data_IF_227308743554
#
_entry.id   IF_227308743554
#
_cell.length_a   1.000
_cell.length_b   1.000
_cell.length_c   1.000
_cell.angle_alpha   90.00
_cell.angle_beta   90.00
_cell.angle_gamma   90.00
#
_symmetry.space_group_name_H-M   'P 1'
#
loop_
_entity.id
_entity.type
_entity.pdbx_description
1 polymer ?
#
# COMPACT_ATOMS: atom_id res chain seq x y z
N UNK A 1 7.12 38.00 20.29
CA UNK A 1 7.94 37.13 19.72
C UNK A 1 6.50 35.69 19.49
N UNK A 2 5.53 35.84 18.79
CA UNK A 2 4.48 34.91 18.77
C UNK A 2 4.50 34.02 17.47
N UNK A 3 5.11 32.33 17.67
CA UNK A 3 5.18 32.02 16.83
C UNK A 3 4.39 30.91 16.91
N UNK A 4 3.58 30.99 15.85
CA UNK A 4 2.23 29.87 16.07
C UNK A 4 2.35 28.50 15.28
N UNK A 5 2.21 27.36 16.52
CA UNK A 5 2.18 25.91 16.02
C UNK A 5 0.86 25.45 15.73
N UNK A 6 0.21 25.49 14.67
CA UNK A 6 -0.91 24.48 14.77
C UNK A 6 -0.61 23.01 15.25
N UNK A 7 -1.07 22.70 16.02
CA UNK A 7 -1.67 21.20 16.02
C UNK A 7 -2.88 20.80 16.31
N UNK A 8 -3.12 19.16 15.56
CA UNK A 8 -4.22 19.17 15.33
C UNK A 8 -5.33 18.74 16.26
N UNK A 9 -6.84 19.51 16.22
CA UNK A 9 -7.71 18.56 16.93
C UNK A 9 -9.08 18.92 15.93
N UNK A 10 -10.04 18.16 16.18
CA UNK A 10 -11.01 17.63 15.22
C UNK A 10 -12.10 18.66 15.67
N UNK A 11 -12.55 20.08 15.18
CA UNK A 11 -13.37 20.84 15.94
C UNK A 11 -13.90 21.38 14.20
N UNK A 12 -15.31 21.35 14.36
CA UNK A 12 -15.86 22.47 13.17
C UNK A 12 -14.72 23.12 12.25
N UNK A 13 -14.69 22.83 11.18
CA UNK A 13 -13.11 23.25 10.06
C UNK A 13 -13.26 25.14 9.91
N UNK A 14 -14.61 25.46 10.01
CA UNK A 14 -14.92 27.14 10.82
C UNK A 14 -14.73 27.86 11.75
N UNK A 15 -14.27 26.86 13.28
CA UNK A 15 -13.66 27.26 14.22
C UNK A 15 -12.62 27.20 14.09
N UNK A 16 -11.94 26.28 13.26
CA UNK A 16 -10.11 25.93 13.42
C UNK A 16 -9.77 27.48 12.58
N UNK A 17 -10.50 27.95 11.46
CA UNK A 17 -10.31 28.79 10.64
C UNK A 17 -10.26 30.05 11.07
N UNK A 18 -11.18 29.98 11.85
CA UNK A 18 -11.63 31.57 12.94
C UNK A 18 -10.03 31.54 13.98
N UNK A 19 -9.79 30.65 14.22
CA UNK A 19 -8.84 30.50 15.29
C UNK A 19 -7.15 30.83 14.61
N UNK A 20 -7.09 30.29 13.81
CA UNK A 20 -5.93 31.10 12.45
C UNK A 20 -5.97 32.38 12.14
N UNK A 21 -6.91 33.01 12.00
CA UNK A 21 -7.20 34.23 11.25
C UNK A 21 -6.65 35.25 12.52
N UNK A 22 -7.38 34.92 13.70
CA UNK A 22 -7.27 35.55 14.81
C UNK A 22 -5.83 35.59 15.21
N UNK A 23 -5.04 34.65 15.18
CA UNK A 23 -4.24 34.21 15.95
C UNK A 23 -2.76 35.07 14.39
N UNK A 24 -3.39 35.32 13.58
CA UNK A 24 -2.08 35.88 12.31
C UNK A 24 -2.80 37.03 12.30
N UNK A 25 -3.48 37.63 12.62
CA UNK A 25 -3.38 39.19 12.69
C UNK A 25 -2.55 39.94 13.64
N UNK A 26 -1.88 39.23 14.49
CA UNK A 26 -0.45 40.04 15.13
C UNK A 26 0.03 38.84 15.38
N UNK A 27 0.85 38.11 14.33
CA UNK A 27 1.82 37.37 13.97
C UNK A 27 2.80 38.00 12.81
N UNK A 28 4.04 38.43 13.24
CA UNK A 28 4.93 38.50 12.08
C UNK A 28 5.27 37.11 11.29
N UNK A 29 5.40 35.89 11.95
CA UNK A 29 5.98 34.94 11.38
C UNK A 29 5.08 33.23 11.28
N UNK A 30 5.30 33.03 10.29
CA UNK A 30 4.20 31.80 10.43
C UNK A 30 4.92 30.70 10.12
N UNK A 31 5.44 29.81 10.48
CA UNK A 31 6.12 28.29 10.76
C UNK A 31 5.27 26.91 10.53
N UNK A 32 5.55 26.69 9.50
CA UNK A 32 4.56 25.06 8.71
C UNK A 32 5.03 23.68 9.41
N UNK A 33 4.79 23.54 10.56
CA UNK A 33 5.59 22.37 11.18
C UNK A 33 4.31 20.41 10.53
N UNK A 34 3.75 21.02 9.63
CA UNK A 34 2.70 19.73 9.53
C UNK A 34 3.86 18.93 8.98
N UNK A 35 3.57 17.12 8.49
CA UNK A 35 4.22 16.03 8.21
C UNK A 35 4.87 16.57 6.77
N UNK A 36 5.93 15.85 7.14
CA UNK A 36 6.68 16.19 5.71
C UNK A 36 6.55 15.22 4.33
N UNK A 37 4.95 15.33 3.61
CA UNK A 37 4.94 14.25 2.46
C UNK A 37 3.74 15.55 1.88
N UNK A 38 3.35 14.97 0.58
CA UNK A 38 2.55 15.63 -0.21
C UNK A 38 1.10 16.54 0.41
N UNK A 39 0.93 15.52 1.75
CA UNK A 39 -0.56 16.22 2.07
C UNK A 39 -0.36 17.00 2.82
N UNK A 40 1.15 16.84 3.55
CA UNK A 40 0.77 18.12 5.04
C UNK A 40 1.36 19.41 3.98
N UNK A 41 1.95 19.07 2.87
CA UNK A 41 2.00 20.51 2.27
C UNK A 41 1.03 20.93 1.64
N UNK A 42 -0.01 20.32 1.29
CA UNK A 42 -1.10 20.81 0.98
C UNK A 42 -2.34 21.30 1.98
N UNK A 43 -2.11 20.82 3.14
CA UNK A 43 -2.46 21.60 4.15
C UNK A 43 -1.74 22.75 4.73
N UNK A 44 -0.47 22.20 4.26
CA UNK A 44 0.69 23.50 4.62
C UNK A 44 0.03 25.06 3.87
N UNK A 45 -0.27 25.17 2.35
CA UNK A 45 -1.24 25.92 1.55
C UNK A 45 -2.66 26.21 2.07
N UNK A 46 -3.29 25.54 2.54
CA UNK A 46 -4.42 25.52 3.00
C UNK A 46 -4.26 26.31 4.55
N UNK A 47 -3.34 26.41 5.28
CA UNK A 47 -3.04 27.11 6.30
C UNK A 47 -2.43 28.96 6.17
N UNK A 48 -1.80 28.53 5.35
CA UNK A 48 -1.64 29.72 4.71
C UNK A 48 -2.43 30.79 4.27
N UNK A 49 -3.03 29.96 3.09
CA UNK A 49 -4.04 30.78 2.73
C UNK A 49 -5.37 31.41 3.74
N UNK A 50 -5.41 30.82 4.57
CA UNK A 50 -6.38 31.29 5.84
C UNK A 50 -5.80 32.16 6.87
N UNK A 51 -4.04 32.24 6.77
CA UNK A 51 -3.55 33.14 8.05
C UNK A 51 -3.38 34.33 6.56
N UNK A 52 -2.58 34.42 5.53
CA UNK A 52 -2.48 35.58 4.43
C UNK A 52 -3.46 36.19 4.39
N UNK A 53 -5.16 35.62 4.21
CA UNK A 53 -5.86 36.49 3.88
C UNK A 53 -6.56 37.18 5.36
N UNK A 54 -5.88 37.26 6.53
CA UNK A 54 -5.70 37.77 7.74
C UNK A 54 -4.82 38.67 7.88
N UNK A 55 -3.71 38.16 7.20
CA UNK A 55 -2.46 39.25 7.38
C UNK A 55 -1.47 39.16 6.71
N UNK A 56 -1.46 39.43 5.58
CA UNK A 56 -0.52 39.74 3.72
C UNK A 56 0.63 39.66 4.36
N UNK A 57 1.49 40.11 5.41
CA UNK A 57 2.50 40.78 5.88
C UNK A 57 3.60 39.55 6.87
N UNK A 58 2.80 38.56 6.65
CA UNK A 58 3.40 37.53 7.38
C UNK A 58 4.59 36.90 6.48
N UNK A 59 5.89 36.94 7.05
CA UNK A 59 6.82 35.92 6.31
C UNK A 59 6.74 34.79 7.34
N UNK A 60 6.42 33.73 5.59
CA UNK A 60 6.05 32.34 6.11
C UNK A 60 7.58 31.49 5.58
N UNK A 61 7.50 30.14 6.57
CA UNK A 61 8.97 29.92 6.70
C UNK A 61 8.41 27.90 6.97
N UNK A 62 8.61 26.78 6.69
CA UNK A 62 8.42 25.70 6.69
C UNK A 62 9.59 24.78 6.90
N UNK A 63 9.29 24.12 8.79
CA UNK A 63 10.25 23.29 9.17
C UNK A 63 10.08 22.15 8.72
N UNK A 64 11.43 21.05 7.91
CA UNK A 64 11.55 19.85 7.61
C UNK A 64 11.46 19.16 9.14
N UNK A 65 11.31 17.56 9.27
CA UNK A 65 11.60 17.01 10.06
C UNK A 65 11.12 15.46 9.90
N UNK A 66 12.09 14.43 10.31
CA UNK A 66 11.02 13.03 9.56
C UNK A 66 10.73 12.28 11.04
N UNK A 67 11.47 12.99 12.33
CA UNK A 67 10.90 12.06 13.50
C UNK A 67 10.73 13.51 14.71
N UNK A 68 9.92 12.66 15.54
CA UNK A 68 9.46 14.07 16.61
C UNK A 68 10.69 13.77 17.64
N UNK A 69 11.84 13.56 17.31
CA UNK A 69 13.05 13.96 18.28
C UNK A 69 13.57 14.98 18.57
N UNK A 70 14.19 15.51 20.11
CA UNK A 70 14.68 16.99 20.07
C UNK A 70 15.52 17.15 19.23
N UNK A 71 16.95 16.32 18.71
CA UNK A 71 17.97 16.90 17.52
C UNK A 71 17.63 16.76 16.06
N UNK A 72 16.30 16.46 15.59
CA UNK A 72 15.34 16.55 14.69
C UNK A 72 14.94 18.01 14.47
N UNK A 73 14.03 18.25 15.72
CA UNK A 73 13.33 19.40 15.81
C UNK A 73 13.90 20.78 15.87
N UNK A 74 15.27 20.39 17.23
CA UNK A 74 16.00 21.94 16.54
C UNK A 74 16.70 21.95 15.77
N UNK A 75 17.34 20.78 15.17
CA UNK A 75 17.29 21.21 13.32
C UNK A 75 16.63 21.91 12.37
N UNK A 76 15.47 21.22 12.69
CA UNK A 76 14.38 21.68 11.74
C UNK A 76 14.19 23.47 12.53
N UNK A 77 14.25 23.81 12.98
CA UNK A 77 14.35 25.25 13.86
C UNK A 77 15.20 25.89 12.90
N UNK A 78 16.64 25.40 13.37
CA UNK A 78 17.80 26.10 12.28
C UNK A 78 17.56 26.38 10.81
N UNK A 79 17.28 25.55 10.17
CA UNK A 79 16.95 25.10 8.57
C UNK A 79 15.65 25.55 7.99
N UNK A 80 15.11 26.40 8.85
CA UNK A 80 14.12 27.08 7.82
C UNK A 80 13.75 26.92 6.50
N UNK A 81 12.73 26.46 5.58
CA UNK A 81 12.94 26.39 4.61
C UNK A 81 11.72 27.40 3.77
N UNK A 82 11.07 27.41 2.63
CA UNK A 82 9.89 27.37 2.26
C UNK A 82 9.25 25.87 1.96
N UNK A 83 7.97 26.74 2.00
CA UNK A 83 6.67 25.53 1.54
C UNK A 83 6.75 25.20 0.07
N UNK A 84 6.85 24.01 -0.31
CA UNK A 84 6.19 23.49 -1.89
C UNK A 84 4.96 23.47 -2.18
N UNK A 85 4.66 24.64 -3.27
CA UNK A 85 3.53 24.96 -4.23
C UNK A 85 3.36 23.87 -5.07
N UNK A 86 4.75 23.04 -5.65
CA UNK A 86 4.54 22.35 -6.34
C UNK A 86 3.76 21.10 -5.75
N UNK A 87 4.42 20.63 -4.51
CA UNK A 87 3.89 19.00 -3.97
C UNK A 87 2.02 19.55 -3.36
N UNK A 88 2.14 20.58 -3.22
CA UNK A 88 0.32 21.14 -2.94
C UNK A 88 -0.50 20.57 -4.02
N UNK A 89 0.00 21.20 -5.34
CA UNK A 89 -0.61 21.69 -6.52
C UNK A 89 -0.72 20.49 -7.31
N UNK A 90 0.04 19.48 -6.95
CA UNK A 90 0.21 17.68 -7.05
C UNK A 90 -1.17 16.93 -6.57
N UNK A 91 -1.23 17.13 -5.23
CA UNK A 91 -2.28 17.27 -4.11
C UNK A 91 -3.70 17.33 -4.85
N UNK A 92 -4.09 18.68 -5.09
CA UNK A 92 -4.91 19.24 -6.02
C UNK A 92 -5.77 19.03 -6.97
N UNK A 93 -4.29 18.62 -8.08
CA UNK A 93 -4.85 17.68 -9.17
C UNK A 93 -4.90 16.30 -9.24
N UNK A 94 -4.64 15.75 -8.00
CA UNK A 94 -4.72 14.37 -8.00
C UNK A 94 -6.42 14.80 -7.52
N UNK A 95 -6.69 15.62 -6.07
CA UNK A 95 -7.85 15.18 -5.84
C UNK A 95 -9.14 15.44 -7.14
N UNK A 96 -8.57 16.71 -7.72
CA UNK A 96 -9.58 16.52 -8.59
C UNK A 96 -9.77 15.56 -9.98
N UNK A 97 -8.73 15.33 -10.17
CA UNK A 97 -8.98 14.15 -10.94
C UNK A 97 -9.76 12.73 -9.83
N UNK A 98 -9.27 12.34 -9.05
CA UNK A 98 -10.25 11.18 -8.31
C UNK A 98 -11.58 11.81 -8.46
N UNK A 99 -12.04 12.97 -8.11
CA UNK A 99 -13.48 13.42 -7.86
C UNK A 99 -14.31 13.81 -8.97
N UNK A 100 -13.43 14.15 -10.37
CA UNK A 100 -14.22 14.52 -11.37
C UNK A 100 -14.09 12.97 -12.13
N UNK A 101 -13.72 12.17 -12.43
CA UNK A 101 -12.93 10.95 -12.93
C UNK A 101 -14.39 9.62 -11.96
N UNK A 102 -14.23 9.71 -10.79
CA UNK A 102 -14.42 8.83 -9.73
C UNK A 102 -16.53 9.42 -10.19
N UNK A 103 -17.01 10.72 -9.55
CA UNK A 103 -18.00 10.98 -9.49
C UNK A 103 -18.70 10.68 -11.25
N UNK A 104 -18.12 10.89 -12.20
CA UNK A 104 -18.54 10.67 -13.61
C UNK A 104 -18.80 9.53 -13.74
N UNK A 105 -18.05 8.46 -13.31
CA UNK A 105 -18.28 7.09 -13.60
C UNK A 105 -19.01 6.38 -12.61
N UNK A 106 -19.42 6.85 -11.75
CA UNK A 106 -19.57 6.37 -10.77
C UNK A 106 -21.52 6.48 -10.32
N UNK A 107 -21.49 7.74 -11.04
CA UNK A 107 -22.87 8.07 -11.51
C UNK A 107 -23.67 7.91 -12.39
N UNK A 108 -22.83 7.54 -13.95
CA UNK A 108 -23.48 7.04 -14.42
C UNK A 108 -23.63 5.22 -14.91
N UNK A 109 -22.85 4.57 -14.00
CA UNK A 109 -22.80 2.93 -13.67
C UNK A 109 -23.98 3.21 -12.51
N UNK A 110 -24.03 3.40 -11.57
CA UNK A 110 -25.25 3.69 -11.01
C UNK A 110 -26.55 3.67 -11.44
N UNK A 111 -26.88 5.13 -12.08
CA UNK A 111 -27.66 5.31 -12.62
C UNK A 111 -28.21 3.97 -13.80
N UNK A 112 -27.61 3.78 -14.96
CA UNK A 112 -27.52 2.81 -16.03
C UNK A 112 -27.74 1.46 -15.12
N UNK A 113 -27.20 1.20 -13.97
CA UNK A 113 -27.60 -0.75 -13.62
C UNK A 113 -28.21 -0.75 -12.24
N UNK A 114 -28.40 0.60 -11.72
CA UNK A 114 -29.38 0.07 -10.29
C UNK A 114 -31.04 -0.25 -11.12
N UNK A 115 -31.44 0.09 -11.98
CA UNK A 115 -33.02 -0.81 -12.13
C UNK A 115 -32.86 -1.51 -12.91
N UNK A 116 -31.84 -2.02 -13.34
CA UNK A 116 -31.74 -3.21 -14.76
C UNK A 116 -31.45 -4.84 -14.09
N UNK A 117 -31.06 -4.94 -12.87
CA UNK A 117 -30.97 -5.78 -12.18
C UNK A 117 -31.83 -5.73 -10.97
N UNK A 118 -32.46 -7.47 -10.44
CA UNK A 118 -32.72 -7.61 -8.93
C UNK A 118 -31.64 -7.43 -8.15
N UNK A 119 -31.26 -6.43 -7.48
CA UNK A 119 -30.05 -6.75 -6.33
C UNK A 119 -30.30 -7.73 -5.31
N UNK A 120 -31.32 -7.52 -5.03
CA UNK A 120 -31.50 -8.25 -3.69
C UNK A 120 -31.52 -9.67 -4.33
N UNK A 121 -32.23 -10.44 -5.86
CA UNK A 121 -31.88 -12.09 -5.91
C UNK A 121 -30.54 -12.05 -5.70
N UNK A 122 -29.27 -10.73 -5.78
CA UNK A 122 -28.27 -10.83 -6.15
C UNK A 122 -27.09 -10.88 -4.80
N UNK A 123 -28.05 -11.23 -3.60
CA UNK A 123 -27.71 -11.24 -2.57
C UNK A 123 -27.16 -9.71 -1.66
N UNK A 124 -27.86 -8.86 -2.44
CA UNK A 124 -27.12 -7.11 -1.74
C UNK A 124 -27.96 -6.93 -0.93
N UNK A 125 -27.75 -5.98 -0.14
CA UNK A 125 -28.96 -5.61 1.18
C UNK A 125 -29.67 -4.73 0.95
N UNK A 126 -29.26 -3.81 -0.31
CA UNK A 126 -29.72 -2.68 -0.92
C UNK A 126 -30.36 -2.80 -2.18
N UNK A 127 -31.97 -2.42 -2.11
CA UNK A 127 -32.45 -3.11 -3.90
C UNK A 127 -31.94 -1.50 -4.90
N UNK A 128 -31.29 -0.89 -4.50
CA UNK A 128 -30.50 0.77 -5.34
C UNK A 128 -29.28 0.21 -4.67
N UNK A 129 -28.05 -0.11 -4.93
CA UNK A 129 -26.67 -0.36 -4.75
C UNK A 129 -26.14 0.85 -5.44
N UNK A 130 -25.13 1.67 -4.64
CA UNK A 130 -24.46 2.59 -5.37
C UNK A 130 -22.88 1.54 -5.99
N UNK A 131 -22.75 1.84 -7.11
CA UNK A 131 -21.38 1.24 -7.74
C UNK A 131 -20.42 2.06 -8.19
N UNK A 132 -19.35 2.67 -7.13
CA UNK A 132 -18.94 3.26 -7.02
C UNK A 132 -17.26 2.95 -7.94
N UNK A 133 -16.51 3.86 -8.93
CA UNK A 133 -16.03 3.93 -9.66
C UNK A 133 -14.39 4.72 -9.35
N UNK A 134 -13.53 4.08 -8.92
CA UNK A 134 -12.35 4.90 -8.60
C UNK A 134 -10.67 4.41 -9.87
N UNK A 135 -10.36 5.98 -9.94
CA UNK A 135 -9.27 5.61 -11.09
C UNK A 135 -7.81 4.59 -10.41
N UNK A 136 -8.14 4.45 -9.33
CA UNK A 136 -7.17 3.54 -8.49
C UNK A 136 -8.06 2.15 -7.55
N UNK A 137 -8.92 2.76 -7.41
CA UNK A 137 -9.82 1.01 -6.91
C UNK A 137 -9.98 0.18 -8.08
N UNK A 138 -10.61 0.65 -9.34
CA UNK A 138 -10.50 -0.32 -10.36
C UNK A 138 -9.46 -0.82 -10.90
N UNK A 139 -8.43 -1.04 -10.92
CA UNK A 139 -7.58 -1.42 -10.99
C UNK A 139 -7.02 -2.68 -10.17
N UNK A 140 -6.91 -1.93 -8.80
CA UNK A 140 -6.88 -2.98 -7.56
C UNK A 140 -7.80 -4.26 -7.05
N UNK A 141 -8.90 -3.54 -7.86
CA UNK A 141 -10.22 -5.08 -7.57
C UNK A 141 -9.49 -6.05 -8.73
N UNK A 142 -9.12 -5.58 -10.42
CA UNK A 142 -8.72 -6.32 -11.46
C UNK A 142 -7.29 -7.19 -11.05
N UNK A 143 -6.61 -6.87 -9.82
CA UNK A 143 -5.32 -7.73 -9.44
C UNK A 143 -6.18 -9.47 -8.52
N UNK A 144 -7.54 -8.42 -8.08
CA UNK A 144 -7.72 -9.73 -6.69
C UNK A 144 -8.51 -10.32 -7.81
N UNK A 145 -9.81 -10.21 -8.67
CA UNK A 145 -10.44 -10.71 -9.85
C UNK A 145 -9.86 -11.34 -10.66
N UNK A 146 -7.67 -11.40 -11.62
CA UNK A 146 -7.50 -11.59 -12.05
C UNK A 146 -6.43 -12.86 -11.24
N UNK A 147 -6.52 -12.54 -10.31
CA UNK A 147 -6.25 -13.79 -9.44
C UNK A 147 -7.02 -15.32 -9.15
N UNK A 148 -8.49 -14.72 -8.78
CA UNK A 148 -9.75 -15.08 -8.85
C UNK A 148 -9.84 -16.42 -10.17
N UNK A 149 -9.68 -15.41 -11.23
CA UNK A 149 -9.75 -16.57 -12.31
C UNK A 149 -8.71 -17.18 -12.64
N UNK A 150 -7.13 -17.27 -12.38
CA UNK A 150 -6.08 -18.09 -12.69
C UNK A 150 -6.20 -19.42 -11.68
N UNK A 151 -6.72 -19.04 -10.28
CA UNK A 151 -7.15 -20.16 -9.64
C UNK A 151 -8.58 -20.92 -10.32
N UNK A 152 -9.67 -20.27 -10.90
CA UNK A 152 -10.64 -20.91 -11.65
C UNK A 152 -10.28 -21.73 -12.57
N UNK A 153 -9.60 -21.05 -13.63
CA UNK A 153 -8.86 -21.89 -14.46
C UNK A 153 -7.88 -22.66 -14.59
N UNK A 154 -7.42 -22.96 -13.26
CA UNK A 154 -6.18 -23.58 -13.13
C UNK A 154 -6.59 -25.05 -12.71
N UNK A 155 -5.88 -25.95 -14.06
CA UNK A 155 -6.28 -27.39 -14.26
C UNK A 155 -4.77 -27.75 -13.75
N UNK A 156 -4.79 -28.56 -12.64
CA UNK A 156 -4.23 -29.49 -11.79
C UNK A 156 -3.68 -30.72 -12.55
N UNK A 157 -2.17 -30.48 -12.67
CA UNK A 157 -1.63 -31.70 -13.53
C UNK A 157 -0.68 -32.79 -12.49
N UNK A 158 -1.25 -33.55 -12.70
CA UNK A 158 -0.30 -35.16 -12.18
C UNK A 158 1.37 -35.16 -11.81
N UNK A 159 2.18 -35.39 -11.23
CA UNK A 159 3.28 -35.06 -11.08
C UNK A 159 3.96 -36.25 -10.31
N UNK A 160 5.43 -36.49 -10.48
CA UNK A 160 5.65 -38.06 -9.92
C UNK A 160 7.00 -37.53 -9.75
N UNK A 161 7.71 -37.60 -8.98
CA UNK A 161 9.18 -37.60 -8.07
C UNK A 161 9.58 -38.79 -6.94
N UNK A 162 11.05 -39.05 -7.49
CA UNK A 162 11.56 -39.90 -6.42
C UNK A 162 12.15 -39.53 -4.98
N UNK A 163 11.61 -40.34 -3.99
CA UNK A 163 11.97 -40.31 -2.55
C UNK A 163 12.91 -40.95 -1.95
N UNK A 164 13.89 -40.61 -1.68
CA UNK A 164 14.96 -41.57 -0.70
C UNK A 164 15.06 -41.14 0.55
N UNK A 165 15.26 -42.09 1.45
CA UNK A 165 15.56 -41.95 3.09
C UNK A 165 16.51 -42.76 3.21
N UNK A 166 17.81 -42.11 4.23
CA UNK A 166 18.68 -43.21 4.70
C UNK A 166 18.32 -43.37 6.16
N UNK A 167 18.41 -44.26 6.55
CA UNK A 167 18.22 -44.86 7.95
C UNK A 167 19.27 -45.53 8.79
N UNK A 168 19.80 -44.57 9.68
CA UNK A 168 20.78 -44.97 10.79
C UNK A 168 20.49 -45.86 11.83
N UNK A 169 20.68 -47.52 11.77
CA UNK A 169 19.85 -48.39 13.00
C UNK A 169 21.34 -48.12 14.13
N UNK A 170 20.31 -48.32 15.10
CA UNK A 170 21.21 -48.34 16.78
C UNK A 170 22.58 -48.50 17.00
N UNK A 171 23.20 -47.84 17.52
CA UNK A 171 22.61 -46.76 18.96
C UNK A 171 22.84 -45.43 18.19
N UNK A 172 22.84 -45.10 17.38
CA UNK A 172 22.73 -43.50 16.77
C UNK A 172 21.42 -44.05 15.71
N UNK A 173 20.56 -43.91 16.31
CA UNK A 173 19.32 -43.90 15.19
C UNK A 173 18.95 -42.25 14.73
N UNK A 174 18.97 -42.62 13.23
CA UNK A 174 19.09 -41.17 12.54
C UNK A 174 18.62 -41.40 11.37
N UNK A 175 17.44 -40.34 10.41
CA UNK A 175 17.14 -40.61 9.36
C UNK A 175 17.55 -39.28 8.79
N UNK A 176 17.70 -39.40 6.98
CA UNK A 176 17.98 -38.28 6.39
C UNK A 176 17.39 -38.84 4.61
N UNK A 177 16.47 -37.36 4.86
CA UNK A 177 16.03 -37.41 3.19
C UNK A 177 16.60 -37.21 2.20
N UNK A 178 16.43 -37.24 1.36
CA UNK A 178 17.28 -36.95 -0.25
C UNK A 178 16.49 -36.29 -1.02
N UNK A 179 15.93 -34.94 -1.98
CA UNK A 179 15.35 -34.34 -2.31
C UNK A 179 16.42 -34.73 -3.85
N UNK A 180 15.56 -35.30 -4.83
CA UNK A 180 15.86 -35.25 -6.29
C UNK A 180 16.12 -34.36 -6.71
N UNK A 181 17.46 -34.62 -7.41
CA UNK A 181 17.80 -33.44 -8.14
C UNK A 181 17.30 -32.89 -9.42
N UNK A 182 16.33 -33.66 -10.10
CA UNK A 182 15.30 -32.92 -10.92
C UNK A 182 14.19 -33.00 -10.45
N UNK A 183 14.27 -32.69 -9.41
CA UNK A 183 12.58 -32.16 -9.04
C UNK A 183 11.91 -32.82 -8.94
N UNK A 184 10.48 -32.86 -10.13
CA UNK A 184 9.27 -33.59 -10.19
C UNK A 184 9.58 -33.88 -12.00
N UNK A 185 8.72 -34.83 -12.19
CA UNK A 185 8.55 -35.14 -13.74
C UNK A 185 6.71 -34.87 -13.77
N UNK A 186 6.33 -34.33 -15.19
CA UNK A 186 4.86 -35.02 -15.26
C UNK A 186 4.42 -36.30 -16.10
N UNK A 187 6.15 -37.22 -16.27
CA UNK A 187 5.45 -38.16 -16.77
C UNK A 187 6.17 -39.22 -16.09
N UNK A 188 4.80 -40.63 -15.86
CA UNK A 188 5.13 -41.90 -14.97
C UNK A 188 6.11 -42.73 -15.74
N UNK A 189 5.96 -42.81 -16.90
CA UNK A 189 6.08 -44.07 -17.27
C UNK A 189 8.01 -43.79 -17.42
N UNK A 190 8.50 -42.17 -17.43
CA UNK A 190 9.86 -41.73 -17.14
C UNK A 190 10.31 -41.65 -15.75
N UNK A 191 9.81 -41.71 -15.24
CA UNK A 191 9.46 -41.51 -13.81
C UNK A 191 10.01 -43.10 -13.23
N UNK A 192 9.13 -43.88 -13.98
CA UNK A 192 9.13 -45.59 -13.19
C UNK A 192 10.35 -46.15 -14.05
N UNK A 193 11.13 -45.85 -14.94
CA UNK A 193 11.99 -46.35 -15.40
C UNK A 193 12.89 -45.95 -14.48
N UNK A 194 13.35 -44.68 -14.27
CA UNK A 194 14.22 -44.19 -13.58
C UNK A 194 14.77 -44.19 -11.75
N UNK A 195 13.12 -44.66 -11.46
CA UNK A 195 13.03 -45.50 -9.94
C UNK A 195 13.40 -47.10 -10.00
N UNK A 196 12.97 -47.74 -11.06
CA UNK A 196 13.30 -49.00 -11.28
C UNK A 196 15.29 -49.06 -10.95
N UNK A 197 15.97 -48.20 -12.05
CA UNK A 197 17.18 -48.19 -12.06
C UNK A 197 17.99 -47.91 -10.84
N UNK A 198 16.95 -47.31 -9.81
CA UNK A 198 17.72 -46.60 -8.68
C UNK A 198 17.49 -47.65 -7.38
N UNK A 199 16.54 -48.96 -7.95
CA UNK A 199 15.86 -49.77 -6.92
C UNK A 199 16.99 -51.32 -7.12
N UNK A 200 17.05 -51.18 -8.52
CA UNK A 200 18.31 -52.38 -8.75
C UNK A 200 19.61 -51.79 -8.39
N UNK A 201 20.09 -50.81 -8.21
CA UNK A 201 21.13 -49.94 -7.40
C UNK A 201 21.42 -49.35 -6.25
N UNK A 202 20.78 -50.01 -5.50
CA UNK A 202 20.27 -49.52 -4.23
C UNK A 202 21.58 -48.42 -2.99
N UNK A 203 22.59 -49.09 -3.16
CA UNK A 203 24.30 -47.87 -3.03
C UNK A 203 24.26 -46.82 -3.26
N UNK A 204 23.54 -45.66 -2.18
CA UNK A 204 24.31 -44.28 -2.65
C UNK A 204 25.50 -44.22 -2.68
N UNK A 205 26.54 -43.31 -3.44
CA UNK A 205 27.48 -42.91 -3.06
C UNK A 205 27.66 -40.65 -2.51
N UNK A 206 28.22 -40.40 -2.03
CA UNK A 206 28.42 -39.49 -1.37
C UNK A 206 29.34 -38.42 -2.47
N UNK A 207 28.91 -38.02 -3.68
CA UNK A 207 29.75 -36.84 -4.29
C UNK A 207 30.43 -35.70 -4.11
N UNK A 208 29.64 -35.11 -3.27
CA UNK A 208 29.91 -33.67 -2.51
C UNK A 208 29.53 -33.03 -1.16
N UNK A 209 30.29 -32.77 -0.59
CA UNK A 209 30.07 -32.05 0.87
C UNK A 209 29.68 -30.76 0.94
N UNK A 210 29.26 -29.95 0.82
CA UNK A 210 29.25 -28.30 1.50
C UNK A 210 29.38 -27.83 2.22
N UNK A 211 29.91 -27.23 3.12
CA UNK A 211 29.71 -26.57 4.53
C UNK A 211 29.22 -25.55 4.19
N UNK A 212 27.83 -24.98 4.21
CA UNK A 212 27.42 -23.60 4.37
C UNK A 212 28.22 -22.47 5.65
#
# INVERSE_FOLDING_TARGET
>A
MHVIAACHAVQDKAAMQQNLQQLARGAQWLVLWLDCDREGENIGFEVLQVCSAANPRLTVFRARFSALIPRELNHAMATLGQPNQLDALAVDARQEIDLRVGASFTRFQTLLLQDRFDWAAGGLADDKPLISYGPCQFPTLGLIVQRAWEIQSHVSEPFWYIHASLRVPPPQASSCDFTWARGRLFDRDAVTVLYEACSEAPTATVTQIELR
#
